data_IF_244373633272
#
_entry.id   IF_244373633272
#
_cell.length_a   1.000
_cell.length_b   1.000
_cell.length_c   1.000
_cell.angle_alpha   90.00
_cell.angle_beta   90.00
_cell.angle_gamma   90.00
#
_symmetry.space_group_name_H-M   'P 1'
#
loop_
_entity.id
_entity.type
_entity.pdbx_description
1 polymer ?
#
# COMPACT_ATOMS: atom_id res chain seq x y z
N UNK A 1 18.10 14.37 -17.84
CA UNK A 1 16.83 13.93 -17.28
C UNK A 1 15.98 15.33 -17.15
N UNK A 2 14.52 15.54 -17.74
CA UNK A 2 13.79 16.53 -17.97
C UNK A 2 12.57 15.94 -17.23
N UNK A 3 12.04 16.85 -16.07
CA UNK A 3 11.37 16.80 -15.09
C UNK A 3 10.15 17.95 -15.01
N UNK A 4 8.95 17.12 -15.51
CA UNK A 4 8.29 18.51 -15.10
C UNK A 4 6.93 18.03 -14.82
N UNK A 5 6.43 18.73 -14.14
CA UNK A 5 4.57 18.69 -13.82
C UNK A 5 3.85 19.97 -13.97
N UNK A 6 3.84 20.62 -13.19
CA UNK A 6 2.42 21.82 -13.53
C UNK A 6 3.71 23.30 -13.52
N UNK A 7 3.49 23.86 -12.26
CA UNK A 7 4.68 24.83 -12.14
C UNK A 7 6.29 24.42 -12.29
N UNK A 8 6.39 22.55 -12.00
CA UNK A 8 7.56 21.96 -12.09
C UNK A 8 8.91 22.58 -10.62
N UNK A 9 7.91 22.88 -9.15
CA UNK A 9 8.28 23.08 -8.10
C UNK A 9 7.80 22.08 -7.34
N UNK A 10 7.11 21.45 -6.84
CA UNK A 10 6.13 20.34 -5.99
C UNK A 10 6.50 19.15 -6.57
N UNK A 11 5.97 18.37 -6.74
CA UNK A 11 6.23 17.08 -7.34
C UNK A 11 7.45 16.75 -7.80
N UNK A 12 7.62 17.54 -9.18
CA UNK A 12 9.38 18.06 -9.48
C UNK A 12 10.16 17.74 -8.75
N UNK A 13 10.33 18.88 -7.51
CA UNK A 13 11.12 18.81 -6.78
C UNK A 13 11.28 17.87 -5.05
N UNK A 14 10.31 17.27 -5.38
CA UNK A 14 9.99 16.12 -4.46
C UNK A 14 10.68 14.84 -5.17
N UNK A 15 10.35 14.47 -6.12
CA UNK A 15 10.68 14.06 -7.15
C UNK A 15 12.94 13.74 -7.17
N UNK A 16 13.16 14.93 -7.56
CA UNK A 16 14.41 15.38 -7.68
C UNK A 16 15.29 14.98 -5.98
N UNK A 17 14.51 15.43 -5.63
CA UNK A 17 15.13 15.67 -4.02
C UNK A 17 14.98 13.67 -3.71
N UNK A 18 14.37 12.92 -3.76
CA UNK A 18 14.44 11.71 -3.52
C UNK A 18 15.22 11.21 -4.14
N UNK A 19 15.38 11.49 -5.14
CA UNK A 19 16.68 10.66 -6.56
C UNK A 19 18.10 10.96 -5.89
N UNK A 20 18.30 12.53 -5.70
CA UNK A 20 19.39 12.66 -5.00
C UNK A 20 19.93 12.13 -3.60
N UNK A 21 19.08 12.04 -2.54
CA UNK A 21 18.92 11.42 -1.35
C UNK A 21 19.13 9.99 -1.69
N UNK A 22 18.59 9.25 -2.45
CA UNK A 22 19.07 7.96 -2.52
C UNK A 22 19.88 7.16 -2.92
N UNK A 23 20.87 8.24 -3.92
CA UNK A 23 22.09 8.25 -4.28
C UNK A 23 23.10 8.31 -3.44
N UNK A 24 22.65 9.57 -2.22
CA UNK A 24 23.96 9.93 -1.21
C UNK A 24 23.44 8.53 -0.31
N UNK A 25 22.52 7.67 -0.11
CA UNK A 25 22.12 6.51 1.13
C UNK A 25 22.85 6.07 1.04
N UNK A 26 23.10 5.28 -0.56
CA UNK A 26 23.73 4.39 -0.68
C UNK A 26 25.28 4.72 -0.51
N UNK A 27 25.73 5.60 -0.78
CA UNK A 27 27.30 6.07 -0.48
C UNK A 27 27.71 6.64 1.27
N UNK A 28 26.77 7.70 1.94
CA UNK A 28 27.09 8.06 3.05
C UNK A 28 25.87 7.16 4.14
N UNK A 29 26.41 7.26 5.53
CA UNK A 29 25.79 6.47 6.34
C UNK A 29 24.56 8.01 6.97
N UNK A 30 25.29 9.08 6.65
CA UNK A 30 23.79 10.51 6.81
C UNK A 30 23.26 11.04 6.01
N UNK A 31 22.41 11.40 5.83
CA UNK A 31 21.24 12.48 4.96
C UNK A 31 20.74 13.83 5.67
N UNK A 32 21.28 14.54 5.24
CA UNK A 32 20.40 15.79 5.27
C UNK A 32 19.57 16.63 4.16
N UNK A 33 18.29 16.00 4.78
CA UNK A 33 17.50 16.07 3.79
C UNK A 33 17.01 17.79 3.57
N UNK A 34 17.10 18.28 4.68
CA UNK A 34 16.79 19.94 4.76
C UNK A 34 17.82 20.79 4.05
N UNK A 35 19.42 20.30 3.96
CA UNK A 35 20.09 21.21 3.17
C UNK A 35 19.95 20.74 1.88
N UNK A 36 19.73 19.33 1.24
CA UNK A 36 18.92 18.87 -0.08
C UNK A 36 18.26 19.73 0.01
N UNK A 37 17.34 19.99 0.09
CA UNK A 37 16.08 20.77 -0.32
C UNK A 37 16.26 22.36 -0.45
N UNK A 38 16.98 22.92 0.55
CA UNK A 38 17.66 24.29 0.88
C UNK A 38 18.47 24.48 -0.54
N UNK A 39 19.24 23.51 -0.78
CA UNK A 39 20.14 23.62 -2.09
C UNK A 39 18.62 23.75 -3.60
N UNK A 40 18.34 22.84 -3.44
CA UNK A 40 16.84 22.87 -4.62
C UNK A 40 16.51 24.25 -4.77
N UNK A 41 16.53 24.84 -3.68
CA UNK A 41 15.29 26.34 -3.38
C UNK A 41 16.39 27.48 -3.85
N UNK A 42 17.74 27.00 -3.90
CA UNK A 42 18.73 27.95 -4.84
C UNK A 42 18.61 28.31 -5.89
N UNK A 43 18.78 26.86 -6.56
CA UNK A 43 18.42 26.68 -8.10
C UNK A 43 16.85 27.41 -8.68
N UNK A 44 16.18 26.62 -7.71
CA UNK A 44 14.77 26.95 -8.12
C UNK A 44 13.45 27.33 -6.97
N UNK A 45 12.97 28.75 -6.97
CA UNK A 45 12.56 29.05 -5.87
C UNK A 45 11.41 28.07 -5.71
N UNK A 46 10.99 27.43 -4.50
CA UNK A 46 9.86 26.78 -3.77
C UNK A 46 9.97 25.14 -4.03
N UNK A 47 11.47 24.90 -4.58
CA UNK A 47 11.05 23.74 -4.82
C UNK A 47 11.06 22.42 -3.36
N UNK A 48 10.02 21.48 -3.45
CA UNK A 48 9.33 20.57 -2.60
C UNK A 48 8.36 21.93 -2.37
N UNK A 49 6.88 22.12 -2.38
CA UNK A 49 6.14 23.63 -2.44
C UNK A 49 5.53 23.20 -1.20
N UNK A 50 4.88 22.02 -0.77
CA UNK A 50 4.11 21.90 0.50
C UNK A 50 4.49 20.82 1.68
N UNK A 51 3.79 21.09 2.96
CA UNK A 51 4.66 20.20 3.76
C UNK A 51 4.28 18.93 3.37
N UNK A 52 3.46 18.49 3.47
CA UNK A 52 2.49 17.19 2.39
C UNK A 52 3.84 16.18 2.17
N UNK A 53 4.29 17.24 1.16
CA UNK A 53 5.34 16.90 0.03
C UNK A 53 7.28 16.78 0.65
N UNK A 54 7.16 17.16 1.34
CA UNK A 54 7.96 17.02 2.54
C UNK A 54 8.23 15.70 3.35
N UNK A 55 7.42 15.98 4.22
CA UNK A 55 6.73 14.81 4.83
C UNK A 55 7.03 13.13 4.58
N UNK A 56 6.04 13.38 2.84
CA UNK A 56 6.32 12.32 2.45
C UNK A 56 8.08 12.16 1.02
N UNK A 57 8.78 12.96 1.53
CA UNK A 57 10.38 12.42 1.03
C UNK A 57 10.57 12.47 1.97
N UNK A 58 10.45 12.39 3.56
CA UNK A 58 11.56 11.54 4.61
C UNK A 58 10.42 10.19 4.85
N UNK A 59 9.12 10.44 4.70
CA UNK A 59 8.68 8.77 4.10
C UNK A 59 9.50 7.49 3.85
N UNK A 60 8.93 8.05 2.16
CA UNK A 60 9.73 7.45 1.01
C UNK A 60 11.36 6.93 0.98
N UNK A 61 12.01 7.95 1.88
CA UNK A 61 13.64 7.85 1.94
C UNK A 61 13.70 6.79 3.09
N UNK A 62 13.15 6.76 3.86
CA UNK A 62 12.68 5.29 5.23
C UNK A 62 12.72 4.32 4.48
N UNK A 63 11.39 4.17 4.31
CA UNK A 63 11.09 3.12 3.08
C UNK A 63 12.33 2.61 2.23
N UNK A 64 12.59 3.19 1.67
CA UNK A 64 13.85 3.11 0.53
C UNK A 64 15.10 2.15 1.59
N UNK A 65 15.45 2.87 2.54
CA UNK A 65 16.51 2.89 3.64
C UNK A 65 15.93 1.27 4.19
N UNK A 66 15.14 1.29 4.55
CA UNK A 66 14.54 0.11 5.48
C UNK A 66 14.36 -1.53 4.74
N UNK A 67 13.76 -0.71 3.24
CA UNK A 67 13.56 -2.20 2.59
C UNK A 67 14.27 -2.69 0.94
N UNK A 68 15.42 -1.54 1.44
CA UNK A 68 16.40 -1.90 0.18
C UNK A 68 15.35 -2.53 -1.50
N UNK A 69 16.24 -2.76 -2.16
CA UNK A 69 15.93 -3.07 -3.71
C UNK A 69 15.66 -4.82 -3.46
N UNK A 70 14.15 -4.89 -3.81
CA UNK A 70 13.72 -6.77 -2.91
C UNK A 70 13.19 -7.15 -4.62
N UNK A 71 13.72 -6.36 -5.49
CA UNK A 71 13.62 -7.18 -7.00
C UNK A 71 14.02 -8.47 -7.12
N UNK A 72 13.64 -9.35 -7.89
CA UNK A 72 14.64 -10.80 -8.11
C UNK A 72 14.10 -11.00 -9.15
N UNK A 73 15.26 -10.84 -10.00
CA UNK A 73 15.47 -11.36 -11.67
C UNK A 73 15.09 -13.20 -11.39
N UNK A 74 14.31 -13.45 -12.49
CA UNK A 74 13.73 -14.79 -12.87
C UNK A 74 14.31 -15.48 -13.02
N UNK A 75 15.63 -15.44 -13.40
CA UNK A 75 16.77 -16.11 -13.59
C UNK A 75 17.54 -16.70 -12.26
N UNK A 76 17.38 -15.68 -11.39
CA UNK A 76 18.27 -15.57 -9.87
C UNK A 76 17.02 -16.41 -8.76
N UNK A 77 15.36 -16.55 -9.28
CA UNK A 77 14.65 -16.63 -7.88
C UNK A 77 15.17 -18.04 -7.44
N UNK A 78 15.38 -19.03 -8.32
CA UNK A 78 15.44 -20.28 -7.68
C UNK A 78 16.53 -20.54 -6.41
N UNK A 79 17.61 -19.84 -7.71
CA UNK A 79 18.74 -19.71 -6.31
C UNK A 79 18.47 -19.09 -4.92
N UNK A 80 17.51 -17.56 -5.01
CA UNK A 80 17.37 -17.10 -4.22
C UNK A 80 16.53 -17.52 -3.01
N UNK A 81 15.29 -18.55 -3.39
CA UNK A 81 14.47 -18.96 -3.18
C UNK A 81 15.21 -20.08 -2.00
N UNK A 82 16.19 -21.24 -2.84
CA UNK A 82 16.30 -21.64 -2.44
C UNK A 82 17.41 -21.57 -0.83
N UNK A 83 17.89 -20.05 -0.85
CA UNK A 83 19.15 -20.18 -0.31
C UNK A 83 17.86 -19.44 1.27
N UNK A 84 16.98 -18.92 1.00
CA UNK A 84 15.84 -18.18 1.74
C UNK A 84 15.44 -19.37 2.48
N UNK A 85 15.24 -20.77 2.27
CA UNK A 85 14.74 -21.35 2.95
C UNK A 85 15.72 -22.99 3.19
N UNK A 86 16.80 -23.14 2.81
CA UNK A 86 17.66 -23.68 3.61
C UNK A 86 18.29 -23.00 5.16
N UNK A 87 17.81 -22.05 5.29
CA UNK A 87 18.48 -21.39 6.63
C UNK A 87 18.00 -21.87 7.90
N UNK A 88 17.99 -23.21 8.37
CA UNK A 88 18.48 -23.98 9.67
C UNK A 88 17.72 -25.39 9.64
N UNK A 89 18.33 -25.90 10.11
CA UNK A 89 17.77 -27.41 10.84
C UNK A 89 17.64 -27.75 12.14
N UNK A 90 16.72 -26.92 12.39
CA UNK A 90 16.00 -26.51 14.12
C UNK A 90 15.03 -26.34 14.04
N UNK A 91 13.51 -26.68 13.91
CA UNK A 91 12.35 -26.57 13.28
C UNK A 91 11.50 -25.93 14.60
N UNK A 92 12.47 -24.95 15.19
CA UNK A 92 11.27 -23.55 16.25
C UNK A 92 11.26 -22.28 15.71
N UNK A 93 12.20 -21.28 14.54
CA UNK A 93 12.39 -20.54 14.08
C UNK A 93 11.88 -19.93 12.65
N UNK A 94 10.84 -19.34 12.94
CA UNK A 94 10.66 -18.62 11.89
C UNK A 94 11.52 -18.55 10.11
N UNK A 95 10.79 -18.92 9.63
CA UNK A 95 11.81 -18.72 8.44
C UNK A 95 12.16 -17.72 8.01
N UNK A 96 13.17 -17.21 7.01
CA UNK A 96 13.78 -16.11 7.05
C UNK A 96 12.38 -15.56 5.60
N UNK A 97 11.91 -16.27 5.12
CA UNK A 97 10.80 -15.72 4.55
C UNK A 97 9.74 -15.10 5.22
N UNK A 98 9.25 -15.87 6.40
CA UNK A 98 8.30 -15.19 7.44
C UNK A 98 8.93 -13.62 7.82
N UNK A 99 10.11 -14.06 8.56
CA UNK A 99 10.74 -12.83 9.36
C UNK A 99 10.86 -11.90 8.09
N UNK A 100 11.17 -11.95 6.75
CA UNK A 100 11.28 -10.88 5.73
C UNK A 100 9.61 -10.08 5.21
N UNK A 101 8.91 -11.09 5.21
CA UNK A 101 6.70 -10.65 5.26
C UNK A 101 6.83 -9.67 6.63
N UNK A 102 6.98 -10.61 7.53
CA UNK A 102 6.68 -9.62 8.74
C UNK A 102 7.36 -8.16 9.26
N UNK A 103 8.69 -8.40 8.63
CA UNK A 103 9.55 -7.12 9.07
C UNK A 103 8.64 -5.77 8.04
N UNK A 104 7.95 -6.53 6.63
CA UNK A 104 7.71 -5.75 5.60
C UNK A 104 6.34 -5.16 6.26
N UNK A 105 5.53 -6.26 6.69
CA UNK A 105 4.25 -6.04 7.47
C UNK A 105 3.99 -5.27 8.58
N UNK A 106 5.33 -5.13 9.40
CA UNK A 106 5.42 -4.15 11.00
C UNK A 106 5.17 -2.40 10.47
N UNK A 107 5.81 -1.96 9.19
CA UNK A 107 5.96 -0.74 8.90
C UNK A 107 4.75 -0.12 8.17
N UNK A 108 3.49 -1.29 8.26
CA UNK A 108 1.96 -0.61 7.76
C UNK A 108 1.66 -0.50 9.40
N UNK A 109 1.45 1.04 9.37
CA UNK A 109 0.95 1.86 10.51
C UNK A 109 -0.50 1.29 10.53
N UNK A 110 -0.69 0.57 11.40
CA UNK A 110 -2.16 0.23 12.23
C UNK A 110 -3.09 1.58 12.43
N UNK A 111 -3.38 1.78 10.78
CA UNK A 111 -4.71 3.16 11.27
C UNK A 111 -5.79 2.68 12.24
N UNK A 112 -5.23 3.35 13.04
CA UNK A 112 -6.37 2.92 14.01
C UNK A 112 -7.53 4.19 14.28
N UNK A 113 -8.24 4.23 12.98
CA UNK A 113 -8.89 5.28 12.37
C UNK A 113 -10.35 4.53 13.23
N UNK A 114 -10.73 5.53 14.77
CA UNK A 114 -11.87 4.92 15.59
C UNK A 114 -12.79 5.15 14.37
N UNK A 115 -13.05 5.56 13.10
CA UNK A 115 -14.27 6.38 12.15
C UNK A 115 -14.07 4.83 11.49
N UNK A 116 -13.60 4.09 11.21
CA UNK A 116 -13.91 3.20 10.29
C UNK A 116 -15.54 2.78 9.87
N UNK A 117 -16.00 2.64 8.67
CA UNK A 117 -17.58 2.51 8.34
C UNK A 117 -17.50 1.15 8.32
N UNK A 118 -16.55 0.38 8.46
CA UNK A 118 -17.12 -1.18 8.70
C UNK A 118 -17.85 -1.12 10.64
N UNK A 119 -16.99 -0.32 11.11
CA UNK A 119 -17.34 -0.46 12.53
C UNK A 119 -18.59 0.18 13.11
N UNK A 120 -19.28 1.17 11.93
CA UNK A 120 -20.69 1.53 12.46
C UNK A 120 -21.69 0.65 13.11
N UNK A 121 -22.64 1.00 13.83
CA UNK A 121 -23.69 -0.04 14.51
C UNK A 121 -24.35 -0.19 13.56
N UNK A 122 -24.52 0.49 12.04
CA UNK A 122 -25.57 -0.32 11.26
C UNK A 122 -24.66 -1.38 10.43
N UNK A 123 -23.40 -1.38 10.21
CA UNK A 123 -22.56 -2.25 9.09
C UNK A 123 -21.78 -3.17 10.18
N UNK A 124 -21.82 -3.30 11.73
CA UNK A 124 -20.66 -4.15 12.23
C UNK A 124 -20.89 -5.84 11.65
N UNK A 125 -22.25 -5.79 11.92
CA UNK A 125 -23.02 -7.13 11.75
C UNK A 125 -22.94 -7.67 10.11
N UNK A 126 -22.09 -6.89 8.91
CA UNK A 126 -21.75 -6.84 7.53
C UNK A 126 -20.40 -7.35 7.65
N UNK A 127 -19.57 -7.08 8.94
CA UNK A 127 -18.30 -8.19 8.65
C UNK A 127 -18.31 -9.68 8.98
N UNK A 128 -17.96 -10.56 8.41
CA UNK A 128 -17.38 -11.74 8.83
C UNK A 128 -16.12 -11.80 10.28
N UNK A 129 -15.58 -10.86 9.80
CA UNK A 129 -14.41 -10.51 10.80
C UNK A 129 -14.30 -9.01 11.15
N UNK A 130 -14.50 -8.73 12.47
CA UNK A 130 -14.32 -7.57 13.08
C UNK A 130 -13.05 -6.52 12.89
N UNK A 131 -12.16 -7.61 12.68
CA UNK A 131 -10.53 -7.52 12.46
C UNK A 131 -9.92 -6.78 11.31
N UNK A 132 -10.81 -7.57 10.55
CA UNK A 132 -10.76 -7.63 8.79
C UNK A 132 -11.51 -6.90 8.15
N UNK A 133 -11.00 -5.68 8.43
CA UNK A 133 -12.41 -4.35 7.40
C UNK A 133 -11.64 -3.61 6.78
N UNK A 134 -12.54 -3.29 5.50
CA UNK A 134 -11.56 -1.59 4.60
C UNK A 134 -11.57 -0.61 5.47
N UNK A 135 -10.19 0.14 5.22
CA UNK A 135 -9.93 1.69 5.25
C UNK A 135 -10.84 2.20 4.82
N UNK A 136 -11.09 3.32 5.90
CA UNK A 136 -12.33 4.78 4.62
C UNK A 136 -11.51 4.96 3.63
N UNK A 137 -10.36 4.60 3.08
CA UNK A 137 -10.09 5.26 1.53
C UNK A 137 -10.44 4.33 0.20
N UNK A 138 -9.88 3.16 0.95
CA UNK A 138 -10.14 2.02 -0.18
C UNK A 138 -11.43 1.39 -0.05
N UNK A 139 -12.36 1.69 1.25
CA UNK A 139 -13.63 0.41 1.20
C UNK A 139 -14.33 0.83 0.39
N UNK A 140 -15.17 0.15 -0.61
CA UNK A 140 -15.89 0.54 -1.20
C UNK A 140 -17.67 0.10 -1.01
N UNK A 141 -18.54 1.35 -1.21
CA UNK A 141 -20.00 1.51 -1.44
C UNK A 141 -20.55 0.85 -2.15
N UNK A 142 -22.11 0.39 -1.72
CA UNK A 142 -22.77 0.13 -2.67
C UNK A 142 -23.89 0.80 -2.96
N UNK A 143 -24.27 1.17 -4.06
CA UNK A 143 -25.37 2.39 -4.11
C UNK A 143 -26.67 1.96 -4.17
N UNK A 144 -27.29 1.95 -2.46
CA UNK A 144 -28.56 1.42 -2.11
C UNK A 144 -28.89 2.37 -1.54
N UNK A 145 -29.17 3.90 -2.79
CA UNK A 145 -30.63 4.69 -2.10
C UNK A 145 -30.87 4.97 -0.72
N UNK A 146 -31.81 4.58 0.00
CA UNK A 146 -32.47 5.26 1.34
C UNK A 146 -31.72 3.83 2.61
N UNK A 147 -31.02 2.51 2.31
CA UNK A 147 -30.38 1.83 3.23
C UNK A 147 -28.79 1.85 2.79
N UNK A 148 -28.37 1.70 4.09
CA UNK A 148 -26.55 1.42 4.60
C UNK A 148 -26.29 1.31 2.89
N UNK A 149 -24.87 2.18 2.52
CA UNK A 149 -24.40 1.88 1.74
C UNK A 149 -22.99 1.27 1.76
N UNK A 150 -22.82 0.51 2.85
CA UNK A 150 -21.78 -0.71 2.88
C UNK A 150 -21.75 -1.75 2.31
N UNK A 151 -20.49 -2.31 2.17
CA UNK A 151 -20.33 -3.91 2.05
C UNK A 151 -18.60 -4.12 2.61
N UNK A 152 -17.95 -4.87 2.82
CA UNK A 152 -16.94 -5.14 3.76
C UNK A 152 -15.81 -6.12 1.69
N UNK A 153 -15.41 -4.53 1.25
CA UNK A 153 -14.90 -4.77 0.02
C UNK A 153 -13.89 -3.73 -0.43
N UNK A 154 -12.72 -3.89 -1.12
CA UNK A 154 -11.58 -2.67 -1.59
C UNK A 154 -11.83 -2.95 -3.20
N UNK A 155 -10.59 -2.17 -3.81
CA UNK A 155 -10.27 -2.34 -4.73
C UNK A 155 -9.45 -1.94 -4.71
N UNK A 156 -8.70 -3.29 -5.35
CA UNK A 156 -7.00 -3.53 -5.72
C UNK A 156 -6.21 -3.30 -6.90
N UNK A 157 -5.23 -2.28 -7.06
CA UNK A 157 -4.91 -2.53 -8.37
C UNK A 157 -3.93 -3.42 -8.87
N UNK A 158 -4.30 -3.86 -10.64
CA UNK A 158 -3.27 -4.83 -10.76
C UNK A 158 -1.50 -4.37 -11.24
N UNK A 159 -0.90 -5.20 -11.92
CA UNK A 159 0.08 -4.96 -12.93
C UNK A 159 -0.19 -3.87 -13.71
N UNK A 160 -1.30 -3.89 -14.30
CA UNK A 160 -1.11 -3.04 -15.51
C UNK A 160 -2.29 -1.85 -15.25
N UNK A 161 -3.19 -1.60 -14.60
CA UNK A 161 -4.46 -1.21 -14.22
C UNK A 161 -4.70 -0.91 -12.88
N UNK A 162 -5.02 0.57 -12.05
CA UNK A 162 -5.83 1.09 -11.21
C UNK A 162 -7.11 0.06 -11.34
N UNK A 163 -7.35 -0.18 -9.71
CA UNK A 163 -9.14 -0.68 -9.53
C UNK A 163 -9.36 -1.99 -10.00
N UNK A 164 -8.04 -2.61 -10.81
CA UNK A 164 -8.58 -3.60 -11.50
C UNK A 164 -9.31 -5.25 -10.92
N UNK A 165 -8.90 -4.91 -9.46
CA UNK A 165 -9.82 -6.41 -8.67
C UNK A 165 -10.58 -5.67 -7.29
N UNK A 166 -11.34 -6.48 -7.15
CA UNK A 166 -12.72 -6.03 -5.72
C UNK A 166 -12.08 -7.19 -5.11
N UNK A 167 -11.31 -7.36 -3.80
CA UNK A 167 -10.95 -7.88 -2.96
C UNK A 167 -12.49 -7.87 -2.21
N UNK A 168 -13.42 -8.63 -1.57
CA UNK A 168 -13.94 -9.27 -0.73
C UNK A 168 -13.95 -10.24 0.04
N UNK A 169 -15.00 -10.17 1.70
CA UNK A 169 -15.20 -11.53 2.33
C UNK A 169 -16.47 -11.97 1.54
N UNK A 170 -15.92 -13.34 2.10
CA UNK A 170 -17.11 -14.49 1.29
C UNK A 170 -18.58 -14.11 1.83
N UNK A 171 -19.44 -13.66 1.28
CA UNK A 171 -20.90 -13.39 1.28
C UNK A 171 -21.25 -13.90 2.46
N UNK A 172 -21.86 -12.97 3.83
CA UNK A 172 -22.95 -13.76 4.28
C UNK A 172 -24.21 -13.71 3.85
N UNK A 173 -25.24 -14.72 4.45
CA UNK A 173 -26.34 -14.95 4.61
C UNK A 173 -27.36 -14.03 4.04
N UNK A 174 -27.31 -12.77 5.34
CA UNK A 174 -28.04 -11.48 4.72
C UNK A 174 -26.96 -10.81 3.91
N UNK A 175 -26.01 -10.72 3.32
CA UNK A 175 -25.15 -9.87 2.52
C UNK A 175 -24.81 -10.20 1.00
N UNK A 176 -25.44 -11.56 0.91
CA UNK A 176 -25.96 -11.99 -0.87
C UNK A 176 -26.10 -11.06 -1.67
N UNK A 177 -27.54 -10.23 -1.29
CA UNK A 177 -27.97 -9.23 -2.19
C UNK A 177 -26.82 -8.21 -2.60
N UNK A 178 -25.99 -7.70 -1.18
CA UNK A 178 -25.18 -6.61 -1.18
C UNK A 178 -24.04 -7.35 -2.42
N UNK A 179 -23.63 -8.59 -2.42
CA UNK A 179 -22.41 -9.07 -2.88
C UNK A 179 -22.96 -8.61 -4.15
N UNK A 180 -23.84 -9.11 -4.58
CA UNK A 180 -24.56 -9.57 -6.26
C UNK A 180 -24.71 -7.76 -6.74
N UNK A 181 -25.24 -7.12 -5.93
CA UNK A 181 -25.07 -5.28 -6.29
C UNK A 181 -23.92 -4.84 -6.86
N UNK A 182 -22.88 -4.93 -5.46
CA UNK A 182 -20.92 -5.17 -5.82
C UNK A 182 -20.66 -5.52 -7.62
N UNK A 183 -21.11 -6.85 -7.51
CA UNK A 183 -20.91 -7.34 -8.82
C UNK A 183 -21.38 -6.26 -10.00
N UNK A 184 -22.52 -6.14 -9.82
CA UNK A 184 -23.14 -5.31 -11.25
C UNK A 184 -22.29 -4.23 -10.72
N UNK A 185 -22.37 -3.46 -10.31
CA UNK A 185 -21.60 -2.29 -9.94
C UNK A 185 -20.01 -1.98 -10.56
N UNK A 186 -19.42 -2.68 -9.78
CA UNK A 186 -18.04 -3.47 -10.27
C UNK A 186 -17.88 -3.53 -11.87
N UNK A 187 -18.67 -4.24 -12.65
CA UNK A 187 -18.86 -4.35 -13.72
C UNK A 187 -18.13 -6.03 -13.39
N UNK A 188 -17.99 -6.70 -12.73
CA UNK A 188 -17.52 -7.84 -12.62
C UNK A 188 -17.83 -9.08 -13.54
N UNK A 189 -16.97 -9.57 -14.22
CA UNK A 189 -16.95 -10.23 -15.78
C UNK A 189 -16.50 -11.97 -14.94
N UNK A 190 -15.77 -11.62 -13.86
CA UNK A 190 -15.39 -13.69 -13.26
C UNK A 190 -15.42 -12.96 -11.84
N UNK A 191 -15.86 -14.10 -11.28
CA UNK A 191 -15.69 -14.22 -9.61
C UNK A 191 -14.73 -15.40 -9.37
N UNK A 192 -13.70 -15.27 -8.19
CA UNK A 192 -12.96 -16.35 -7.75
C UNK A 192 -13.31 -16.46 -6.27
N UNK A 193 -13.39 -18.21 -6.18
CA UNK A 193 -13.70 -18.24 -4.75
C UNK A 193 -12.60 -19.35 -4.25
N UNK A 194 -12.10 -18.74 -2.99
CA UNK A 194 -10.67 -18.91 -2.48
C UNK A 194 -11.46 -20.38 -1.50
N UNK A 195 -12.06 -19.90 -0.74
CA UNK A 195 -12.29 -20.72 0.33
C UNK A 195 -13.10 -22.66 -0.19
N UNK A 196 -13.13 -23.31 0.88
CA UNK A 196 -13.69 -24.60 0.32
C UNK A 196 -15.50 -24.36 0.34
N UNK A 197 -16.24 -24.94 0.00
CA UNK A 197 -17.38 -25.14 0.01
C UNK A 197 -18.24 -25.56 1.70
#
# INVERSE_FOLDING_TARGET
LFVYFSAGIGRTGTFIALDILQQVALKEPTLDVYGCVQRLRQERMLMVQTELQYIFLHDALVDFIKCGNRSIDCFDFQRKFDLICESKPNKEIMSHVEEEILNSLKNLDNDDDPEREGLRPENINKNRNTDIIPDNLHGLYICRGKEGNYINAVTVDSFKAHNSYVVTQMPLLHTISDFWQLVVEQECQTIVMLNDM
#
